data_IF_946201693431
#
_entry.id   IF_946201693431
#
_cell.length_a   1.000
_cell.length_b   1.000
_cell.length_c   1.000
_cell.angle_alpha   90.00
_cell.angle_beta   90.00
_cell.angle_gamma   90.00
#
_symmetry.space_group_name_H-M   'P 1'
#
loop_
_entity.id
_entity.type
_entity.pdbx_description
1 polymer ?
#
# COMPACT_ATOMS: atom_id res chain seq x y z
N UNK A 1 -1.19 -4.25 9.47
CA UNK A 1 -2.56 -4.05 9.92
C UNK A 1 -2.63 -4.66 11.61
N UNK A 2 -2.32 -3.87 12.35
CA UNK A 2 -2.54 -4.63 14.04
C UNK A 2 -3.52 -4.79 14.22
N UNK A 3 -4.20 -6.03 15.45
CA UNK A 3 -5.48 -6.72 15.62
C UNK A 3 -6.35 -5.15 15.83
N UNK A 4 -6.32 -4.02 16.61
CA UNK A 4 -6.86 -2.68 16.95
C UNK A 4 -7.68 -2.18 16.30
N UNK A 5 -6.55 -1.97 14.91
CA UNK A 5 -7.09 -1.16 13.78
C UNK A 5 -7.66 -2.05 12.95
N UNK A 6 -8.12 -3.10 12.73
CA UNK A 6 -8.78 -4.07 12.42
C UNK A 6 -9.98 -3.62 12.66
N UNK A 7 -9.89 -4.08 14.59
CA UNK A 7 -11.62 -4.49 15.43
C UNK A 7 -12.42 -2.52 14.61
N UNK A 8 -11.13 -1.71 15.07
CA UNK A 8 -11.92 -0.38 14.71
C UNK A 8 -12.55 -0.18 13.22
N UNK A 9 -11.69 -0.79 12.33
CA UNK A 9 -12.22 -0.74 10.91
C UNK A 9 -13.76 -1.57 10.78
N UNK A 10 -13.89 -2.74 11.47
CA UNK A 10 -15.03 -3.14 11.12
C UNK A 10 -16.09 -2.56 12.05
N UNK A 11 -15.90 -2.10 13.10
CA UNK A 11 -16.65 -0.84 13.67
C UNK A 11 -17.57 -0.40 13.02
N UNK A 12 -16.21 -0.04 12.14
CA UNK A 12 -16.98 1.20 11.03
C UNK A 12 -17.96 0.70 9.87
N UNK A 13 -18.32 -0.12 10.10
CA UNK A 13 -18.75 -0.67 8.65
C UNK A 13 -20.36 -0.64 8.70
N UNK A 14 -20.98 -0.21 7.82
CA UNK A 14 -22.51 -0.03 8.29
C UNK A 14 -23.56 -1.25 8.49
N UNK A 15 -22.94 -2.42 8.00
CA UNK A 15 -23.78 -3.54 8.57
C UNK A 15 -23.23 -4.33 9.66
N UNK A 16 -22.38 -3.78 10.39
CA UNK A 16 -21.59 -4.32 11.42
C UNK A 16 -22.44 -4.03 13.20
N UNK A 17 -22.94 -4.73 13.91
CA UNK A 17 -23.77 -4.39 15.03
C UNK A 17 -22.41 -4.20 16.46
N UNK A 18 -21.89 -5.50 16.31
CA UNK A 18 -20.72 -5.72 17.31
C UNK A 18 -19.72 -6.89 16.89
N UNK A 19 -18.38 -7.02 17.51
CA UNK A 19 -17.15 -6.96 16.85
C UNK A 19 -16.65 -7.87 18.20
N UNK A 20 -16.35 -9.18 18.15
CA UNK A 20 -15.73 -10.21 18.96
C UNK A 20 -14.31 -10.24 18.75
N UNK A 21 -13.29 -9.17 19.81
CA UNK A 21 -11.97 -9.25 19.57
C UNK A 21 -11.58 -10.58 19.84
N UNK A 22 -10.57 -11.05 19.35
CA UNK A 22 -9.58 -12.35 19.80
C UNK A 22 -10.16 -13.61 19.20
N UNK A 23 -11.61 -13.57 18.33
CA UNK A 23 -12.10 -14.57 17.96
C UNK A 23 -11.10 -15.86 17.29
N UNK A 24 -11.34 -16.69 17.77
CA UNK A 24 -10.40 -18.40 17.34
C UNK A 24 -10.80 -18.42 16.18
N UNK A 25 -9.27 -19.44 15.67
CA UNK A 25 -9.44 -19.81 14.10
C UNK A 25 -10.46 -20.82 13.86
N UNK A 26 -10.80 -21.67 14.47
CA UNK A 26 -11.81 -22.68 14.67
C UNK A 26 -13.24 -22.23 15.32
N UNK A 27 -14.48 -22.46 14.74
CA UNK A 27 -15.30 -22.13 14.80
C UNK A 27 -15.41 -23.42 16.05
N UNK A 28 -15.79 -23.38 17.27
CA UNK A 28 -16.29 -24.19 18.37
C UNK A 28 -17.78 -24.41 18.57
N UNK A 29 -18.32 -25.29 19.05
CA UNK A 29 -19.96 -25.42 19.37
C UNK A 29 -20.14 -24.49 20.62
N UNK A 30 -19.21 -24.70 21.41
CA UNK A 30 -19.14 -23.83 22.69
C UNK A 30 -19.27 -22.22 22.05
N UNK A 31 -18.53 -21.77 21.29
CA UNK A 31 -18.49 -20.39 20.43
C UNK A 31 -20.38 -19.77 19.95
N UNK A 32 -21.01 -20.79 19.46
CA UNK A 32 -22.08 -20.80 18.63
C UNK A 32 -23.25 -20.81 19.68
N UNK A 33 -23.39 -21.63 20.85
CA UNK A 33 -23.58 -21.72 21.93
C UNK A 33 -23.88 -20.28 22.90
N UNK A 34 -22.44 -20.18 23.59
CA UNK A 34 -22.09 -18.43 24.15
C UNK A 34 -22.88 -17.33 23.37
N UNK A 35 -22.83 -16.99 22.47
CA UNK A 35 -23.18 -15.86 21.44
C UNK A 35 -24.77 -16.10 20.58
N UNK A 36 -25.12 -17.13 21.21
CA UNK A 36 -26.33 -17.31 20.23
C UNK A 36 -26.52 -17.60 18.92
N UNK A 37 -25.57 -18.16 17.92
CA UNK A 37 -25.10 -17.93 16.51
C UNK A 37 -26.43 -18.56 15.73
N UNK A 38 -27.60 -18.13 15.11
CA UNK A 38 -28.25 -19.05 14.24
C UNK A 38 -27.46 -18.93 13.02
N UNK A 39 -26.62 -18.41 12.22
CA UNK A 39 -25.75 -18.33 11.04
C UNK A 39 -24.51 -17.82 10.95
N UNK A 40 -23.97 -18.81 10.14
CA UNK A 40 -22.30 -17.93 10.03
C UNK A 40 -22.28 -18.21 8.15
N UNK A 41 -21.76 -16.97 8.06
CA UNK A 41 -21.42 -16.48 6.85
C UNK A 41 -20.20 -16.31 6.38
N UNK A 42 -19.99 -16.75 5.08
CA UNK A 42 -18.13 -16.30 4.55
C UNK A 42 -18.47 -16.09 3.14
N UNK A 43 -17.69 -14.97 2.78
CA UNK A 43 -17.49 -14.57 1.40
C UNK A 43 -17.01 -15.34 0.70
N UNK A 44 -17.36 -15.62 -0.82
CA UNK A 44 -16.37 -16.65 -1.96
C UNK A 44 -14.84 -16.02 -2.08
N UNK A 45 -15.03 -14.95 -2.04
CA UNK A 45 -13.21 -14.22 -2.19
C UNK A 45 -12.66 -14.14 -0.82
N UNK A 46 -11.05 -14.94 -0.77
CA UNK A 46 -10.23 -14.63 0.53
C UNK A 46 -9.31 -14.71 0.53
N UNK A 47 -8.36 -14.13 1.12
CA UNK A 47 -6.94 -14.14 0.86
C UNK A 47 -6.25 -15.43 0.64
N UNK A 48 -7.07 -16.57 1.50
CA UNK A 48 -6.18 -17.67 2.04
C UNK A 48 -7.13 -18.70 0.77
N UNK A 49 -6.30 -19.34 -0.10
CA UNK A 49 -7.48 -20.30 -0.66
C UNK A 49 -6.92 -21.33 -0.17
N UNK A 50 -8.03 -21.79 0.53
CA UNK A 50 -7.74 -23.01 1.29
C UNK A 50 -7.36 -24.21 0.39
N UNK A 51 -6.09 -24.89 0.82
CA UNK A 51 -5.64 -26.04 0.15
C UNK A 51 -6.24 -27.20 0.64
N UNK A 52 -6.78 -28.37 -0.29
CA UNK A 52 -7.46 -28.73 0.54
C UNK A 52 -6.59 -30.11 1.00
N UNK A 53 -5.20 -29.54 0.81
CA UNK A 53 -4.07 -30.55 2.08
C UNK A 53 -3.68 -29.67 3.03
N UNK A 54 -3.83 -28.89 3.55
CA UNK A 54 -4.20 -27.81 4.91
C UNK A 54 -5.02 -28.39 6.33
N UNK A 55 -4.94 -29.20 6.79
CA UNK A 55 -4.79 -29.74 8.22
C UNK A 55 -6.21 -28.57 8.71
N UNK A 56 -7.62 -29.20 8.63
CA UNK A 56 -8.85 -29.09 9.48
C UNK A 56 -9.74 -27.94 8.88
N UNK A 57 -10.88 -28.12 8.11
CA UNK A 57 -11.73 -26.66 8.21
C UNK A 57 -12.34 -26.26 8.91
N UNK A 58 -12.01 -24.65 8.94
CA UNK A 58 -12.55 -24.38 10.33
C UNK A 58 -14.38 -24.21 10.16
N UNK A 59 -14.70 -24.15 9.53
CA UNK A 59 -16.47 -24.62 9.26
C UNK A 59 -16.83 -25.64 9.46
N UNK A 60 -15.73 -26.37 10.03
CA UNK A 60 -16.57 -27.82 9.68
C UNK A 60 -17.82 -28.05 10.64
N UNK A 61 -18.10 -27.66 11.90
CA UNK A 61 -18.89 -27.51 13.20
C UNK A 61 -20.15 -26.48 12.60
N UNK A 62 -19.82 -25.47 11.72
CA UNK A 62 -20.78 -24.42 11.58
C UNK A 62 -21.44 -25.23 10.40
N UNK A 63 -20.84 -25.97 9.01
CA UNK A 63 -21.39 -26.93 8.56
C UNK A 63 -21.93 -27.99 8.61
N UNK A 64 -21.66 -28.74 9.95
CA UNK A 64 -22.84 -30.11 10.34
C UNK A 64 -23.74 -29.83 10.65
N UNK A 65 -23.85 -28.07 11.61
CA UNK A 65 -25.09 -28.06 12.05
C UNK A 65 -26.11 -26.97 10.97
N UNK A 66 -25.46 -27.10 9.78
CA UNK A 66 -26.21 -26.72 8.85
C UNK A 66 -26.90 -25.15 8.90
N UNK A 67 -26.16 -24.37 9.53
CA UNK A 67 -25.86 -22.90 10.06
C UNK A 67 -25.21 -22.35 9.02
N UNK A 68 -23.89 -22.58 8.42
CA UNK A 68 -23.37 -21.98 7.47
C UNK A 68 -23.26 -22.03 6.25
N UNK A 69 -23.55 -20.86 5.69
CA UNK A 69 -24.20 -19.84 4.11
C UNK A 69 -22.46 -19.64 3.78
N UNK A 70 -22.32 -19.81 2.48
CA UNK A 70 -21.22 -18.72 1.45
C UNK A 70 -22.24 -17.63 0.52
N UNK A 71 -21.52 -16.63 0.63
CA UNK A 71 -21.74 -15.29 -0.12
C UNK A 71 -20.90 -15.22 -0.87
N UNK A 72 -21.82 -15.07 -2.29
CA UNK A 72 -20.86 -14.76 -3.80
C UNK A 72 -20.36 -12.97 -3.49
N UNK A 73 -19.22 -12.92 -3.43
CA UNK A 73 -18.72 -12.01 -3.44
C UNK A 73 -18.60 -10.58 -4.67
N UNK A 74 -19.20 -10.03 -4.87
CA UNK A 74 -19.51 -9.52 -6.16
C UNK A 74 -17.83 -9.20 -6.97
N UNK A 75 -17.57 -8.99 -6.02
CA UNK A 75 -15.60 -8.57 -6.29
C UNK A 75 -14.74 -9.29 -6.04
N UNK A 76 -13.40 -9.35 -6.98
CA UNK A 76 -12.18 -10.17 -6.35
C UNK A 76 -10.88 -9.36 -5.99
N UNK A 77 -11.35 -8.53 -4.98
CA UNK A 77 -10.50 -7.57 -4.36
C UNK A 77 -10.27 -8.07 -3.11
N UNK A 78 -8.82 -8.22 -2.94
CA UNK A 78 -8.00 -8.66 -2.00
C UNK A 78 -6.94 -7.86 -1.08
N UNK A 79 -6.36 -8.01 -0.08
CA UNK A 79 -5.74 -6.95 0.74
C UNK A 79 -4.75 -7.22 -0.01
N UNK A 80 -3.86 -8.83 -0.74
CA UNK A 80 -2.75 -8.82 -1.23
C UNK A 80 -2.96 -8.33 -2.18
N UNK A 81 -3.75 -8.31 -3.31
CA UNK A 81 -4.23 -7.34 -4.70
C UNK A 81 -3.75 -6.05 -4.38
N UNK A 82 -4.34 -5.43 -3.33
CA UNK A 82 -3.84 -3.81 -3.17
C UNK A 82 -2.81 -3.91 -2.68
N UNK A 83 -1.61 -4.66 -1.78
CA UNK A 83 -0.72 -4.50 -1.69
C UNK A 83 0.69 -4.55 -2.92
N UNK A 84 0.17 -5.49 -3.90
CA UNK A 84 0.40 -5.74 -4.81
C UNK A 84 0.60 -4.16 -5.94
N UNK A 85 -0.56 -3.51 -6.29
CA UNK A 85 -1.31 -2.53 -6.82
C UNK A 85 -0.33 -1.42 -6.01
N UNK A 86 -0.11 -1.05 -4.76
CA UNK A 86 0.80 0.19 -4.21
C UNK A 86 2.12 -0.32 -4.40
N UNK A 87 2.71 -1.40 -4.19
CA UNK A 87 4.02 -2.07 -4.54
C UNK A 87 4.50 -1.79 -6.34
N UNK A 88 3.31 -2.13 -7.59
CA UNK A 88 4.06 -1.94 -8.52
C UNK A 88 3.79 -0.04 -8.69
N UNK A 89 2.99 0.10 -8.41
CA UNK A 89 2.73 1.81 -8.35
C UNK A 89 4.43 2.47 -8.21
N UNK A 90 4.56 1.91 -6.40
CA UNK A 90 5.74 2.49 -6.05
C UNK A 90 7.14 2.33 -6.74
N UNK A 91 7.28 1.25 -7.65
CA UNK A 91 8.38 0.79 -8.49
C UNK A 91 8.49 1.71 -9.37
N UNK A 92 7.29 2.51 -10.27
CA UNK A 92 7.18 2.85 -10.99
C UNK A 92 7.99 4.79 -10.94
N UNK A 93 7.25 5.26 -9.60
CA UNK A 93 7.51 5.86 -9.20
C UNK A 93 9.11 6.38 -8.84
N UNK A 94 9.63 5.04 -8.46
CA UNK A 94 11.33 4.96 -7.95
C UNK A 94 11.72 5.16 -9.16
N UNK A 95 11.63 4.83 -10.57
CA UNK A 95 11.88 4.51 -11.76
C UNK A 95 12.05 5.67 -12.40
N UNK A 96 11.06 6.49 -12.36
CA UNK A 96 10.89 8.02 -12.40
C UNK A 96 11.63 8.69 -12.40
N UNK A 97 11.67 8.93 -10.76
CA UNK A 97 12.33 10.02 -10.31
C UNK A 97 13.83 9.76 -10.17
N UNK A 98 14.63 8.40 -10.62
CA UNK A 98 15.52 8.22 -11.12
C UNK A 98 16.15 8.51 -12.52
N UNK A 99 15.07 8.10 -13.48
CA UNK A 99 15.31 8.89 -14.52
C UNK A 99 15.47 10.56 -15.03
N UNK A 100 14.81 10.76 -13.94
CA UNK A 100 15.02 12.79 -14.07
C UNK A 100 16.09 12.84 -13.42
N UNK A 101 16.85 12.24 -11.85
CA UNK A 101 17.62 12.53 -11.39
C UNK A 101 18.90 12.20 -12.59
N UNK A 102 19.34 10.69 -13.57
CA UNK A 102 20.19 10.73 -14.50
C UNK A 102 20.15 12.04 -15.41
N UNK A 103 19.10 12.33 -15.84
CA UNK A 103 18.81 13.06 -16.93
C UNK A 103 19.84 14.70 -16.42
N UNK A 104 19.41 15.01 -15.01
CA UNK A 104 19.89 16.02 -14.64
C UNK A 104 20.87 16.35 -14.40
N UNK A 105 21.81 15.10 -13.90
CA UNK A 105 23.21 14.70 -14.05
C UNK A 105 24.19 14.79 -14.93
N UNK A 106 23.86 14.40 -15.90
CA UNK A 106 23.72 13.95 -17.27
C UNK A 106 23.94 15.74 -18.16
N UNK A 107 22.97 16.42 -17.26
CA UNK A 107 22.80 17.65 -18.11
C UNK A 107 23.69 18.53 -17.48
N UNK A 108 24.25 18.26 -16.57
CA UNK A 108 25.06 19.27 -15.42
C UNK A 108 26.89 18.84 -16.15
N UNK A 109 26.58 17.79 -16.32
CA UNK A 109 28.02 17.16 -16.51
C UNK A 109 28.38 17.94 -18.04
N UNK A 110 27.61 17.59 -19.00
CA UNK A 110 27.54 18.16 -20.20
C UNK A 110 27.97 20.11 -20.30
N UNK A 111 27.31 20.71 -19.23
CA UNK A 111 27.39 22.19 -18.91
C UNK A 111 28.77 22.52 -18.23
N UNK A 112 29.50 21.14 -17.17
CA UNK A 112 30.73 21.64 -16.68
C UNK A 112 31.81 21.19 -18.10
N UNK A 113 31.74 19.92 -18.71
CA UNK A 113 32.50 20.22 -19.74
C UNK A 113 32.64 21.22 -20.56
N UNK A 114 31.29 21.81 -20.79
CA UNK A 114 31.51 22.92 -21.61
C UNK A 114 32.28 23.87 -21.48
N UNK A 115 32.39 24.33 -20.17
CA UNK A 115 32.75 25.41 -19.46
C UNK A 115 34.89 24.86 -19.42
N UNK A 116 34.48 23.94 -19.24
CA UNK A 116 36.37 23.03 -19.10
C UNK A 116 36.85 23.97 -20.63
N UNK A 117 36.19 23.23 -21.13
CA UNK A 117 36.89 23.35 -22.87
C UNK A 117 36.69 25.01 -23.19
N UNK A 118 36.05 25.57 -22.59
CA UNK A 118 36.27 27.22 -22.93
C UNK A 118 36.83 27.94 -22.13
N UNK A 119 37.45 27.78 -20.91
CA UNK A 119 38.24 28.00 -19.72
C UNK A 119 39.54 27.23 -20.05
N UNK A 120 40.72 26.69 -20.77
CA UNK A 120 41.58 25.72 -20.17
C UNK A 120 42.72 25.89 -19.23
N UNK A 121 42.82 27.46 -18.84
CA UNK A 121 43.29 28.19 -17.61
C UNK A 121 42.94 28.39 -16.20
N UNK A 122 41.64 27.57 -15.76
CA UNK A 122 40.65 28.19 -14.88
C UNK A 122 41.53 28.15 -13.18
N UNK A 123 41.63 29.02 -12.69
CA UNK A 123 42.26 29.11 -11.75
C UNK A 123 41.37 28.23 -10.32
N UNK A 124 41.97 27.18 -10.03
CA UNK A 124 41.59 25.90 -9.10
C UNK A 124 40.30 27.00 -8.32
N UNK A 125 39.47 26.06 -8.11
CA UNK A 125 37.98 26.23 -7.63
C UNK A 125 37.76 25.70 -6.02
N UNK A 126 37.83 26.17 -5.31
CA UNK A 126 37.93 25.35 -3.75
C UNK A 126 37.02 24.08 -3.85
N UNK A 127 37.88 23.00 -3.20
CA UNK A 127 37.39 22.00 -2.56
C UNK A 127 36.02 21.79 -2.01
N UNK A 128 34.97 21.43 -2.62
CA UNK A 128 33.33 21.89 -2.54
C UNK A 128 33.20 20.14 -1.61
N UNK A 129 32.53 20.52 -0.30
CA UNK A 129 32.67 19.17 0.79
C UNK A 129 31.28 18.69 0.53
N UNK A 130 31.76 17.31 -0.08
CA UNK A 130 30.70 16.10 -0.59
C UNK A 130 29.45 16.04 0.26
N UNK A 131 29.77 16.07 1.61
CA UNK A 131 28.80 15.65 2.66
C UNK A 131 27.24 16.70 2.53
N UNK A 132 27.92 17.80 2.50
CA UNK A 132 26.79 19.27 2.57
C UNK A 132 25.97 19.49 1.03
N UNK A 133 26.51 18.31 0.15
CA UNK A 133 25.95 18.27 -1.20
C UNK A 133 25.01 17.42 -1.19
N UNK A 134 25.41 15.85 -0.77
CA UNK A 134 24.11 15.18 -0.35
C UNK A 134 22.90 15.34 0.83
N UNK A 135 23.41 15.91 1.62
CA UNK A 135 21.97 16.49 2.39
C UNK A 135 21.30 17.36 1.36
N UNK A 136 21.62 18.12 0.62
CA UNK A 136 21.40 19.24 -0.40
C UNK A 136 20.13 18.94 -1.45
N UNK A 137 21.17 17.26 -1.80
CA UNK A 137 20.39 16.77 -2.97
C UNK A 137 19.57 15.84 -2.55
N UNK A 138 19.59 15.24 -1.40
CA UNK A 138 18.42 14.48 -0.49
C UNK A 138 17.20 15.79 -0.44
N UNK A 139 17.72 16.89 0.19
CA UNK A 139 16.93 18.29 0.88
C UNK A 139 15.99 18.58 -0.46
N UNK A 140 16.51 18.74 -1.82
CA UNK A 140 16.22 19.05 -3.07
C UNK A 140 15.34 17.52 -4.14
N UNK A 141 15.23 16.18 -3.47
CA UNK A 141 14.79 15.10 -3.67
C UNK A 141 13.43 15.44 -2.62
N UNK A 142 13.22 15.84 -1.38
CA UNK A 142 12.31 15.93 -0.21
C UNK A 142 11.60 17.05 -0.84
N UNK A 143 12.13 17.76 -0.95
CA UNK A 143 11.41 19.45 -1.36
C UNK A 143 10.19 19.10 -3.01
N UNK A 144 11.11 18.27 -4.07
CA UNK A 144 10.10 17.55 -4.94
C UNK A 144 9.23 16.92 -4.79
N UNK A 145 9.85 16.26 -3.58
CA UNK A 145 8.26 15.30 -3.00
C UNK A 145 7.65 15.97 -2.65
N UNK A 146 7.74 17.08 -1.81
CA UNK A 146 6.80 17.83 -1.27
C UNK A 146 5.59 19.04 -2.28
N UNK A 147 6.60 19.04 -3.27
CA UNK A 147 6.00 20.30 -4.30
C UNK A 147 4.98 19.32 -5.13
N UNK A 148 5.11 17.62 -5.61
CA UNK A 148 4.21 17.12 -6.02
C UNK A 148 3.21 16.93 -4.79
N UNK A 149 3.43 16.55 -3.55
CA UNK A 149 2.02 16.51 -2.30
C UNK A 149 1.39 17.59 -2.38
N UNK A 150 1.92 19.26 -2.60
CA UNK A 150 1.05 20.49 -2.31
C UNK A 150 0.14 20.32 -3.60
N UNK A 151 0.40 19.36 -4.90
CA UNK A 151 -0.03 19.81 -5.71
C UNK A 151 -2.01 19.05 -5.49
N UNK A 152 -1.65 18.18 -4.74
CA UNK A 152 -3.06 17.16 -4.49
C UNK A 152 -4.34 18.05 -3.62
N UNK A 153 -4.12 19.51 -3.55
CA UNK A 153 -5.01 20.52 -3.18
C UNK A 153 -5.86 21.40 -4.34
N UNK A 154 -4.50 21.04 -5.30
CA UNK A 154 -6.28 21.36 -6.95
C UNK A 154 -5.19 20.01 -7.50
N UNK A 155 -6.28 19.01 -7.53
CA UNK A 155 -6.65 18.41 -8.38
C UNK A 155 -6.95 18.80 -9.28
N UNK A 156 -6.74 18.48 -10.54
CA UNK A 156 -7.98 18.49 -11.63
C UNK A 156 -9.03 18.26 -11.46
N UNK A 157 -9.98 19.15 -11.75
CA UNK A 157 -11.32 18.82 -11.10
C UNK A 157 -11.81 17.73 -12.49
N UNK A 158 -12.09 17.16 -11.90
CA UNK A 158 -12.93 16.07 -12.61
C UNK A 158 -14.14 15.76 -11.72
N UNK A 159 -15.01 16.74 -11.97
CA UNK A 159 -16.18 16.76 -12.17
C UNK A 159 -17.10 17.73 -12.71
N UNK A 160 -17.80 17.50 -13.46
CA UNK A 160 -18.99 16.36 -14.21
C UNK A 160 -19.29 16.88 -15.69
N UNK A 161 -19.64 15.72 -16.15
CA UNK A 161 -21.17 15.97 -17.65
C UNK A 161 -21.53 14.42 -17.53
N UNK A 162 -22.45 14.63 -17.16
CA UNK A 162 -23.47 13.43 -17.19
C UNK A 162 -23.75 11.85 -17.21
#
# INVERSE_FOLDING_TARGET
MHLHERSLSVLACRYVDDVIIGAPWEISKDMITTFNISLVGHGTVSEVNYTPDAVVDPYKVPKSMGIFRTLESPKNITTTFVAERIKANHEIYQVLAMDIYNRYKKNISCILEKRDRADPKGSKSEEYDDDNNKNNVLLMGQRAQAIVAGRTEKGPSYMDVC
#
